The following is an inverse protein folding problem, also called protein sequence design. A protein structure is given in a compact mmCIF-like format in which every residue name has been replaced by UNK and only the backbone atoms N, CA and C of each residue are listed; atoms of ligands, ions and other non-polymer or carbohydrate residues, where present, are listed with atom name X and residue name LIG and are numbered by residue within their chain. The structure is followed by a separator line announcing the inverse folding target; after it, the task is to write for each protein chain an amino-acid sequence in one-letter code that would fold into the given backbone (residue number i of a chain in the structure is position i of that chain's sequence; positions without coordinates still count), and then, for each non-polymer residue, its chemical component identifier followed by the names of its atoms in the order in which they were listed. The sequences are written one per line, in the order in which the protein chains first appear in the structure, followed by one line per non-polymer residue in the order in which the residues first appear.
data_IF_701461978071
#
_entry.id   IF_701461978071
#
_cell.length_a   1.000
_cell.length_b   1.000
_cell.length_c   1.000
_cell.angle_alpha   90.00
_cell.angle_beta   90.00
_cell.angle_gamma   90.00
#
_symmetry.space_group_name_H-M   'P 1'
#
loop_
_entity.id
_entity.type
_entity.pdbx_description
1 polymer ?
#
# COMPACT_ATOMS: atom_id res chain seq x y z
N UNK A 1 27.82 -5.00 10.15
CA UNK A 1 26.44 -4.80 10.66
C UNK A 1 26.02 -3.84 9.16
N UNK A 2 25.11 -4.07 8.27
CA UNK A 2 24.86 -3.97 6.64
C UNK A 2 23.90 -2.88 7.51
N UNK A 3 23.61 -2.34 6.28
CA UNK A 3 22.44 -1.00 6.35
C UNK A 3 21.05 -1.54 6.48
N UNK A 4 20.75 -3.10 5.58
CA UNK A 4 19.77 -3.74 6.01
C UNK A 4 19.58 -4.38 7.48
N UNK A 5 20.47 -4.53 8.32
CA UNK A 5 20.79 -5.33 8.89
C UNK A 5 20.45 -4.23 10.56
N UNK A 6 20.78 -2.61 10.08
CA UNK A 6 20.20 -1.37 11.02
C UNK A 6 18.54 -1.24 10.60
N UNK A 7 18.55 -1.49 9.54
CA UNK A 7 17.38 -0.80 9.08
C UNK A 7 16.06 -1.92 9.52
N UNK A 8 16.45 -3.18 9.28
CA UNK A 8 15.43 -3.94 9.78
C UNK A 8 15.13 -3.72 11.67
N UNK A 9 16.36 -3.39 12.41
CA UNK A 9 15.76 -2.85 13.69
C UNK A 9 14.92 -1.78 13.87
N UNK A 10 14.26 -1.47 12.75
CA UNK A 10 13.22 -0.34 12.77
C UNK A 10 11.73 -0.48 12.25
N UNK A 11 10.96 -0.81 13.24
CA UNK A 11 9.60 -1.25 12.49
C UNK A 11 9.12 0.36 12.22
N UNK A 12 8.61 0.11 10.90
CA UNK A 12 8.15 1.02 9.94
C UNK A 12 6.78 1.47 10.19
N UNK A 13 6.55 2.63 10.50
CA UNK A 13 5.01 3.18 11.04
C UNK A 13 4.40 3.03 9.60
N UNK A 14 2.79 3.10 9.98
CA UNK A 14 2.07 3.27 9.03
C UNK A 14 2.48 5.02 8.24
N UNK A 15 2.92 5.73 8.63
CA UNK A 15 3.41 7.01 8.01
C UNK A 15 4.48 7.34 7.34
N UNK A 16 4.99 6.27 7.18
CA UNK A 16 6.28 5.41 6.82
C UNK A 16 6.51 4.22 5.60
N UNK A 17 5.08 4.23 5.46
CA UNK A 17 3.83 2.98 4.45
C UNK A 17 4.16 3.38 3.08
N UNK A 18 4.75 3.14 2.40
CA UNK A 18 4.63 3.83 1.06
C UNK A 18 3.26 3.50 0.41
N UNK A 19 2.86 4.60 -0.15
CA UNK A 19 1.28 4.46 -0.94
C UNK A 19 1.18 3.42 -2.45
N UNK A 20 0.59 3.05 -2.43
CA UNK A 20 0.70 1.77 -4.04
C UNK A 20 -0.48 2.57 -4.76
N UNK A 21 -0.40 1.90 -5.53
CA UNK A 21 -1.97 1.96 -6.81
C UNK A 21 -2.49 0.31 -6.58
N UNK A 22 -3.43 -0.07 -6.57
CA UNK A 22 -4.12 -1.16 -6.26
C UNK A 22 -5.27 -1.36 -8.01
N UNK A 23 -5.31 -2.32 -8.38
CA UNK A 23 -6.66 -2.84 -9.23
C UNK A 23 -7.98 -3.08 -8.64
N UNK A 24 -8.56 -2.37 -9.32
CA UNK A 24 -10.13 -2.62 -8.97
C UNK A 24 -10.69 -3.99 -10.21
N UNK A 25 -11.61 -4.75 -10.38
CA UNK A 25 -12.10 -5.72 -10.73
C UNK A 25 -13.05 -4.67 -11.72
N UNK A 26 -13.82 -3.81 -11.20
CA UNK A 26 -14.91 -3.29 -11.53
C UNK A 26 -14.74 -1.81 -10.67
N UNK A 27 -15.37 -0.47 -11.87
CA UNK A 27 -15.12 0.81 -11.57
C UNK A 27 -15.88 0.88 -10.43
N UNK A 28 -15.23 1.87 -9.25
CA UNK A 28 -15.53 2.19 -8.59
C UNK A 28 -17.48 2.62 -8.44
N UNK A 29 -18.25 2.04 -7.36
CA UNK A 29 -19.37 2.16 -7.42
C UNK A 29 -19.95 3.38 -6.63
N UNK A 30 -20.45 4.11 -6.77
CA UNK A 30 -20.62 5.86 -6.21
C UNK A 30 -22.29 5.49 -5.41
N UNK A 31 -22.48 6.00 -4.29
CA UNK A 31 -24.32 5.92 -3.94
C UNK A 31 -25.11 7.42 -4.46
N UNK A 32 -26.09 6.95 -4.29
CA UNK A 32 -27.12 7.42 -5.18
C UNK A 32 -26.97 8.33 -4.43
N UNK A 33 -26.98 10.05 -5.18
CA UNK A 33 -26.93 10.92 -4.50
C UNK A 33 -25.38 12.05 -4.50
N UNK A 34 -24.15 10.78 -5.23
CA UNK A 34 -22.85 11.93 -5.53
C UNK A 34 -22.94 12.67 -6.85
N UNK A 35 -22.63 14.24 -6.40
CA UNK A 35 -22.60 14.97 -7.07
C UNK A 35 -21.14 14.96 -8.18
N UNK A 36 -20.73 14.19 -7.98
CA UNK A 36 -18.80 13.81 -8.44
C UNK A 36 -19.43 12.90 -9.74
N UNK A 37 -18.62 13.20 -10.68
CA UNK A 37 -18.35 12.47 -12.26
C UNK A 37 -18.56 11.03 -11.45
N UNK A 38 -18.91 9.79 -12.10
CA UNK A 38 -18.61 8.39 -11.84
C UNK A 38 -17.06 7.90 -11.96
N UNK A 39 -16.13 7.87 -10.84
CA UNK A 39 -15.20 7.37 -10.92
C UNK A 39 -14.70 6.44 -11.95
N UNK A 40 -14.06 6.29 -13.16
CA UNK A 40 -13.95 5.37 -14.22
C UNK A 40 -13.02 4.36 -13.99
N UNK A 41 -12.03 4.50 -13.43
CA UNK A 41 -10.60 4.53 -13.08
C UNK A 41 -10.93 3.34 -12.42
N UNK A 42 -10.16 2.11 -13.02
CA UNK A 42 -9.87 0.67 -12.19
C UNK A 42 -9.10 0.55 -11.61
N UNK A 43 -8.47 1.61 -10.60
CA UNK A 43 -7.01 2.03 -9.96
C UNK A 43 -7.22 2.73 -8.81
N UNK A 44 -7.09 2.22 -7.40
CA UNK A 44 -7.41 3.41 -6.13
C UNK A 44 -5.67 3.19 -5.67
N UNK A 45 -5.70 4.42 -4.70
CA UNK A 45 -4.47 4.54 -4.30
C UNK A 45 -4.66 3.94 -2.78
N UNK A 46 -3.93 3.10 -2.52
CA UNK A 46 -3.95 2.89 -1.17
C UNK A 46 -2.58 2.49 -0.55
N UNK A 47 -2.75 3.01 0.96
CA UNK A 47 -1.40 2.73 1.95
C UNK A 47 -1.66 1.51 3.23
N UNK A 48 -1.36 0.33 2.51
CA UNK A 48 -1.55 -0.63 3.21
C UNK A 48 -0.72 -1.29 4.21
N UNK A 49 -0.99 -1.25 5.85
CA UNK A 49 0.04 -1.44 6.65
C UNK A 49 -0.31 -2.33 7.24
N UNK A 50 0.52 -3.62 7.43
CA UNK A 50 0.39 -5.22 7.96
C UNK A 50 1.30 -5.02 8.82
N UNK A 51 1.02 -5.28 10.65
CA UNK A 51 1.56 -6.11 11.30
C UNK A 51 1.55 -7.71 11.52
N UNK A 52 1.90 -8.56 12.70
CA UNK A 52 1.24 -9.96 12.68
C UNK A 52 0.19 -9.80 13.47
N UNK A 53 -0.19 -9.13 13.62
CA UNK A 53 -1.70 -8.70 14.13
C UNK A 53 -2.58 -7.38 14.57
N UNK A 54 -2.24 -6.41 13.00
CA UNK A 54 -3.01 -5.63 12.96
C UNK A 54 -3.27 -5.00 11.35
N UNK A 55 -4.06 -4.07 11.04
CA UNK A 55 -4.24 -3.62 9.74
C UNK A 55 -4.64 -2.40 10.16
N UNK A 56 -4.00 -0.86 9.78
CA UNK A 56 -3.94 0.46 9.31
C UNK A 56 -3.86 0.47 8.14
N UNK A 57 -4.96 0.81 7.38
CA UNK A 57 -5.00 1.00 6.07
C UNK A 57 -5.93 2.16 5.46
N UNK A 58 -5.13 3.11 4.63
CA UNK A 58 -5.88 4.02 4.09
C UNK A 58 -6.24 4.02 2.26
N UNK A 59 -7.66 4.29 2.16
CA UNK A 59 -7.55 4.44 0.75
C UNK A 59 -7.67 6.31 0.10
N UNK A 60 -7.45 6.47 -0.66
CA UNK A 60 -7.29 8.16 -1.53
C UNK A 60 -8.01 8.18 -2.55
N UNK A 61 -8.97 8.87 -2.62
CA UNK A 61 -10.12 9.64 -3.52
C UNK A 61 -10.77 11.16 -3.48
N UNK A 62 -10.25 11.48 -4.32
CA UNK A 62 -10.73 13.20 -4.78
C UNK A 62 -10.62 13.77 -3.60
N UNK A 63 -9.42 14.08 -3.01
CA UNK A 63 -8.76 15.01 -2.22
C UNK A 63 -9.19 14.08 -0.90
N UNK A 64 -9.87 12.88 -0.54
CA UNK A 64 -9.98 12.58 0.84
C UNK A 64 -9.64 11.34 1.20
N UNK A 65 -9.27 11.20 1.72
CA UNK A 65 -8.48 9.67 2.78
C UNK A 65 -9.71 9.05 3.61
N UNK A 66 -9.79 7.59 3.14
CA UNK A 66 -10.77 6.81 4.20
C UNK A 66 -9.85 5.77 4.82
N UNK A 67 -10.35 5.65 6.21
CA UNK A 67 -9.19 5.18 6.94
C UNK A 67 -10.13 4.15 7.35
N UNK A 68 -9.26 3.10 7.74
CA UNK A 68 -9.65 2.00 8.84
C UNK A 68 -8.43 1.20 10.03
N UNK A 69 -8.35 0.91 10.71
CA UNK A 69 -7.82 0.34 11.93
C UNK A 69 -8.15 -0.76 12.56
N UNK A 70 -7.92 -2.39 12.35
CA UNK A 70 -8.86 -3.32 12.65
C UNK A 70 -6.98 -4.32 13.63
N UNK A 71 -8.01 -4.27 14.87
CA UNK A 71 -6.65 -5.34 15.82
C UNK A 71 -7.27 -7.04 15.27
N UNK A 72 -6.66 -7.43 15.86
CA UNK A 72 -6.78 -9.04 15.64
C UNK A 72 -8.21 -9.16 16.15
N UNK A 73 -8.55 -9.04 16.87
CA UNK A 73 -10.03 -9.09 17.61
C UNK A 73 -10.72 -9.14 16.56
N UNK A 74 -11.07 -7.94 15.85
CA UNK A 74 -11.65 -7.47 14.92
C UNK A 74 -11.74 -8.12 13.79
N UNK A 75 -9.78 -8.25 13.24
CA UNK A 75 -10.02 -9.01 11.59
C UNK A 75 -10.64 -10.29 12.17
N UNK A 76 -10.02 -11.43 13.09
CA UNK A 76 -10.56 -12.48 13.26
C UNK A 76 -12.17 -12.64 13.04
N UNK A 77 -13.24 -11.73 14.21
CA UNK A 77 -14.51 -11.52 13.91
C UNK A 77 -15.13 -11.36 12.64
N UNK A 78 -14.58 -10.65 11.57
CA UNK A 78 -14.84 -10.32 10.63
C UNK A 78 -14.65 -11.56 9.52
N UNK A 79 -13.64 -11.98 9.76
CA UNK A 79 -13.14 -13.40 9.36
C UNK A 79 -14.52 -14.46 9.35
N UNK A 80 -14.57 -15.09 10.63
CA UNK A 80 -15.76 -15.63 10.95
C UNK A 80 -16.72 -15.23 10.21
N UNK A 81 -17.77 -14.08 10.48
CA UNK A 81 -18.83 -13.23 9.65
C UNK A 81 -18.56 -13.71 8.39
N UNK A 82 -17.78 -13.52 7.74
CA UNK A 82 -17.77 -13.25 6.24
C UNK A 82 -17.77 -14.48 5.35
N UNK A 83 -17.17 -15.08 5.94
CA UNK A 83 -16.58 -16.80 5.78
C UNK A 83 -17.16 -18.11 6.49
N UNK A 84 -18.20 -17.93 7.72
CA UNK A 84 -18.83 -19.29 8.05
C UNK A 84 -19.33 -20.12 7.40
N UNK A 85 -19.41 -20.20 6.16
CA UNK A 85 -20.56 -20.76 5.34
C UNK A 85 -19.02 -21.77 4.53
N UNK A 86 -18.14 -21.65 4.62
CA UNK A 86 -16.57 -22.22 3.97
C UNK A 86 -16.19 -22.85 5.07
N UNK A 87 -15.86 -23.99 4.64
CA UNK A 87 -15.51 -25.25 6.03
C UNK A 87 -14.51 -24.76 6.42
N UNK A 88 -13.48 -23.83 6.97
CA UNK A 88 -12.50 -23.76 7.37
C UNK A 88 -12.50 -22.65 8.28
N UNK A 89 -12.42 -22.98 9.44
CA UNK A 89 -12.35 -22.52 11.31
C UNK A 89 -10.75 -22.03 11.13
N UNK A 90 -10.97 -20.75 11.24
CA UNK A 90 -9.77 -19.93 11.05
C UNK A 90 -9.23 -20.07 12.20
N UNK A 91 -7.90 -20.81 12.13
CA UNK A 91 -7.07 -20.65 13.81
C UNK A 91 -6.28 -19.96 13.68
N UNK A 92 -5.57 -19.55 14.76
CA UNK A 92 -4.98 -18.93 15.68
C UNK A 92 -3.76 -18.56 14.49
N UNK A 93 -2.93 -19.96 13.75
CA UNK A 93 -1.71 -19.69 13.05
C UNK A 93 -2.07 -19.57 11.56
N UNK A 94 -3.56 -19.75 11.12
CA UNK A 94 -3.74 -19.33 9.86
C UNK A 94 -3.92 -17.60 9.57
N UNK A 95 -4.05 -16.86 10.83
CA UNK A 95 -4.09 -15.26 11.08
C UNK A 95 -3.19 -14.63 10.23
N UNK A 96 -1.88 -14.83 10.57
CA UNK A 96 -0.64 -14.20 9.67
C UNK A 96 -0.64 -14.82 8.20
N UNK A 97 -0.69 -16.51 8.18
CA UNK A 97 -1.16 -16.03 6.39
C UNK A 97 -2.38 -15.34 5.87
N UNK A 98 -3.39 -15.32 6.78
CA UNK A 98 -4.65 -14.61 6.18
C UNK A 98 -3.79 -13.23 5.76
N UNK A 99 -3.09 -12.44 6.24
CA UNK A 99 -2.63 -11.04 7.01
C UNK A 99 -1.21 -10.92 5.41
N UNK A 100 -0.92 -11.87 5.14
CA UNK A 100 0.21 -12.30 4.45
C UNK A 100 -0.83 -12.04 2.82
N UNK A 101 -2.04 -12.87 2.87
CA UNK A 101 -2.54 -12.95 1.55
C UNK A 101 -3.03 -11.88 1.43
N UNK A 102 -3.81 -11.35 2.30
CA UNK A 102 -4.05 -9.82 1.83
C UNK A 102 -3.39 -8.87 1.46
N UNK A 103 -2.34 -9.12 2.02
CA UNK A 103 -1.42 -7.81 1.36
C UNK A 103 -0.46 -7.87 0.13
N UNK A 104 -0.73 -9.37 -0.11
CA UNK A 104 -0.54 -9.36 -1.48
C UNK A 104 -1.41 -9.10 -2.62
N UNK A 105 -2.46 -8.98 -2.14
CA UNK A 105 -3.68 -8.86 -2.91
C UNK A 105 -3.85 -7.31 -3.04
N UNK A 106 -3.67 -7.01 -2.35
CA UNK A 106 -3.31 -5.30 -2.10
C UNK A 106 -1.90 -4.71 -2.55
N UNK A 107 -1.03 -5.52 -3.44
CA UNK A 107 -0.25 -5.50 -3.92
C UNK A 107 -0.51 -4.98 -5.51
N UNK A 108 0.75 -3.80 -5.97
CA UNK A 108 0.15 -3.35 -7.18
C UNK A 108 0.27 -5.03 -8.60
N UNK A 109 1.12 -5.77 -8.08
CA UNK A 109 0.57 -6.99 -9.08
C UNK A 109 -0.90 -8.15 -8.55
N UNK A 110 -1.31 -7.44 -7.47
CA UNK A 110 -2.07 -8.82 -7.07
C UNK A 110 -3.45 -9.26 -7.86
N UNK A 111 -3.29 -8.52 -8.91
CA UNK A 111 -4.77 -8.87 -9.68
C UNK A 111 -3.90 -9.69 -10.86
N UNK A 112 -2.95 -9.87 -11.01
CA UNK A 112 -2.29 -10.32 -12.03
C UNK A 112 -2.56 -12.09 -11.98
N UNK A 113 -3.02 -12.21 -10.33
CA UNK A 113 -3.30 -14.01 -9.96
C UNK A 113 -4.37 -13.98 -10.55
N UNK A 114 -5.11 -14.88 -11.58
CA UNK A 114 -5.83 -15.22 -11.97
C UNK A 114 -7.62 -15.31 -11.06
N UNK A 115 -7.01 -15.18 -10.14
CA UNK A 115 -8.18 -15.47 -9.02
C UNK A 115 -8.92 -13.80 -8.10
N UNK A 116 -8.18 -13.25 -8.04
CA UNK A 116 -8.70 -11.86 -6.78
C UNK A 116 -9.12 -10.93 -7.32
N UNK A 117 -10.49 -10.86 -7.06
CA UNK A 117 -11.48 -9.91 -7.38
C UNK A 117 -11.22 -8.55 -6.23
N UNK A 118 -11.47 -7.60 -6.37
CA UNK A 118 -11.42 -6.28 -5.37
C UNK A 118 -12.62 -5.55 -6.00
N UNK A 119 -13.40 -5.27 -5.04
CA UNK A 119 -13.94 -4.28 -5.99
C UNK A 119 -14.37 -3.20 -4.49
N UNK A 120 -14.51 -1.82 -4.57
CA UNK A 120 -15.01 -0.41 -4.42
C UNK A 120 -16.48 0.19 -4.42
N UNK A 121 -16.67 0.26 -3.20
CA UNK A 121 -18.26 1.30 -3.62
C UNK A 121 -18.09 1.97 -2.52
N UNK A 122 -18.47 3.43 -2.90
CA UNK A 122 -18.76 4.53 -1.90
C UNK A 122 -20.31 4.03 -1.40
N UNK A 123 -20.29 3.66 0.16
CA UNK A 123 -21.55 3.75 0.63
C UNK A 123 -22.25 5.32 0.87
N UNK A 124 -21.54 6.15 1.11
CA UNK A 124 -21.73 7.36 1.74
C UNK A 124 -20.67 8.15 1.60
N UNK A 125 -20.76 9.42 1.18
CA UNK A 125 -20.09 11.02 1.59
C UNK A 125 -18.88 10.40 2.23
N UNK A 126 -18.75 9.65 3.51
CA UNK A 126 -17.90 9.79 4.88
C UNK A 126 -17.75 7.89 4.90
N UNK A 127 -18.07 7.16 4.01
CA UNK A 127 -17.92 6.07 4.29
C UNK A 127 -17.27 4.99 2.91
N UNK A 128 -16.08 4.67 2.44
CA UNK A 128 -15.71 3.76 1.80
C UNK A 128 -15.72 2.28 1.86
N UNK A 129 -15.98 1.50 0.92
CA UNK A 129 -16.56 -0.26 1.46
C UNK A 129 -15.23 -0.52 0.39
N UNK A 130 -14.07 -1.51 0.47
CA UNK A 130 -13.29 -2.16 -0.51
C UNK A 130 -13.78 -3.58 0.11
N UNK A 131 -14.42 -4.53 -1.03
CA UNK A 131 -14.58 -5.56 -1.16
C UNK A 131 -13.08 -6.71 -1.91
N UNK A 132 -13.10 -7.95 -1.23
CA UNK A 132 -11.87 -8.88 -1.66
C UNK A 132 -12.40 -9.83 -1.45
N UNK A 133 -12.46 -10.49 -2.88
CA UNK A 133 -13.24 -12.28 -2.67
C UNK A 133 -11.64 -12.80 -3.44
N UNK A 134 -11.45 -14.12 -2.88
CA UNK A 134 -10.53 -14.95 -3.42
C UNK A 134 -10.92 -16.67 -3.18
N UNK A 135 -10.83 -17.40 -4.00
CA UNK A 135 -11.62 -18.67 -4.10
C UNK A 135 -12.08 -19.07 -2.40
N UNK A 136 -11.74 -19.08 -1.45
CA UNK A 136 -11.40 -19.31 -0.40
C UNK A 136 -11.87 -18.27 0.96
N UNK A 137 -11.47 -17.26 0.47
CA UNK A 137 -10.88 -15.66 1.51
C UNK A 137 -12.14 -14.75 0.65
N UNK A 138 -13.23 -14.32 1.60
CA UNK A 138 -13.96 -13.15 1.70
C UNK A 138 -13.20 -12.49 3.00
N UNK A 139 -13.14 -11.13 2.48
CA UNK A 139 -12.59 -9.87 3.39
C UNK A 139 -12.78 -8.51 2.97
N UNK A 140 -13.58 -7.35 3.80
CA UNK A 140 -14.11 -6.68 4.21
C UNK A 140 -13.53 -5.04 4.86
N UNK A 141 -13.14 -4.06 3.80
CA UNK A 141 -12.37 -2.92 4.98
C UNK A 141 -13.90 -2.25 4.81
N UNK A 142 -14.19 -1.15 5.93
CA UNK A 142 -14.97 0.00 6.03
C UNK A 142 -14.66 0.98 6.69
N UNK A 143 -14.11 1.19 5.68
CA UNK A 143 -13.03 3.11 5.93
C UNK A 143 -14.22 4.09 6.19
N UNK A 144 -14.03 5.05 7.01
CA UNK A 144 -14.51 5.99 7.70
C UNK A 144 -13.59 7.33 6.99
N UNK A 145 -13.86 8.31 6.43
CA UNK A 145 -13.51 9.73 5.84
C UNK A 145 -12.55 10.16 6.79
N UNK A 146 -11.14 10.24 6.60
CA UNK A 146 -10.29 10.93 7.69
C UNK A 146 -9.60 11.67 6.52
N UNK A 147 -9.81 13.52 6.64
CA UNK A 147 -9.52 14.23 5.66
C UNK A 147 -8.23 15.12 6.41
N UNK A 148 -7.61 14.48 7.61
CA UNK A 148 -6.53 14.97 8.16
C UNK A 148 -5.79 14.00 7.56
N UNK A 149 -5.75 12.98 6.96
CA UNK A 149 -4.39 12.07 6.68
C UNK A 149 -4.33 11.97 5.08
N UNK A 150 -4.82 12.91 4.37
CA UNK A 150 -4.99 13.02 2.96
C UNK A 150 -3.48 13.97 3.31
N UNK A 151 -3.47 15.32 3.74
CA UNK A 151 -2.19 16.04 3.72
C UNK A 151 -1.82 15.23 4.30
N UNK A 152 -1.45 14.99 5.59
CA UNK A 152 -0.65 14.31 6.24
C UNK A 152 0.73 13.54 5.80
N UNK A 153 -0.36 12.34 5.18
CA UNK A 153 0.19 11.39 4.62
C UNK A 153 -0.03 11.04 3.02
N UNK A 154 -0.65 11.51 2.46
CA UNK A 154 -0.47 11.69 1.05
C UNK A 154 0.07 12.85 0.30
N UNK A 155 -0.63 13.59 0.53
CA UNK A 155 0.13 15.29 -0.44
C UNK A 155 1.86 15.36 0.39
N UNK A 156 1.68 15.30 1.50
CA UNK A 156 3.60 15.73 2.19
C UNK A 156 4.65 14.42 1.50
N UNK A 157 3.79 12.94 1.86
CA UNK A 157 4.93 11.84 1.04
C UNK A 157 4.89 12.14 0.13
N UNK A 158 4.30 12.66 -0.80
CA UNK A 158 4.31 12.37 -2.29
C UNK A 158 5.72 13.47 -2.69
N UNK A 159 5.52 14.71 -1.56
CA UNK A 159 5.91 15.81 -2.28
C UNK A 159 7.85 15.45 -1.62
N UNK A 160 7.56 14.94 -0.72
CA UNK A 160 8.50 14.50 -0.09
C UNK A 160 9.71 13.79 -1.09
N UNK A 161 8.95 12.40 -1.50
CA UNK A 161 9.43 11.86 -2.66
C UNK A 161 10.01 12.26 -3.97
N UNK A 162 9.23 13.20 -4.55
CA UNK A 162 9.40 14.22 -5.71
C UNK A 162 10.44 14.91 -5.04
N UNK A 163 10.53 15.82 -4.03
CA UNK A 163 12.00 16.27 -3.83
C UNK A 163 12.92 15.57 -3.68
N UNK A 164 13.24 14.29 -3.24
CA UNK A 164 13.85 13.06 -3.13
C UNK A 164 14.09 13.19 -4.39
N UNK A 165 13.67 12.48 -5.35
CA UNK A 165 13.54 11.92 -7.06
C UNK A 165 14.38 13.26 -7.49
N UNK A 166 14.27 14.34 -7.78
CA UNK A 166 14.52 15.75 -7.83
C UNK A 166 16.66 16.02 -7.50
N UNK A 167 16.21 15.85 -6.38
CA UNK A 167 17.93 15.89 -5.91
C UNK A 167 18.61 14.76 -5.95
N UNK A 168 17.92 13.66 -6.62
CA UNK A 168 19.06 12.28 -6.63
C UNK A 168 19.25 13.00 -8.52
N UNK A 169 18.14 13.48 -9.45
CA UNK A 169 18.24 13.78 -10.58
C UNK A 169 19.30 14.70 -10.89
N UNK A 170 19.60 15.58 -10.27
CA UNK A 170 20.28 16.77 -10.09
C UNK A 170 21.70 15.89 -10.07
N UNK A 171 22.13 14.92 -8.64
CA UNK A 171 23.46 14.31 -8.86
C UNK A 171 23.50 13.73 -9.74
N UNK A 172 22.69 12.92 -10.05
CA UNK A 172 23.13 11.55 -11.48
C UNK A 172 23.50 12.69 -12.60
N UNK A 173 23.17 13.70 -13.16
CA UNK A 173 23.51 14.89 -14.02
C UNK A 173 24.92 15.49 -13.76
N UNK A 174 25.08 15.65 -12.17
CA UNK A 174 26.42 16.18 -11.98
C UNK A 174 27.29 14.78 -11.94
N UNK A 175 27.02 13.82 -11.70
CA UNK A 175 28.26 12.61 -11.80
C UNK A 175 28.09 12.38 -13.41
N UNK A 176 27.07 12.75 -14.35
CA UNK A 176 28.03 12.37 -15.84
C UNK A 176 28.67 13.24 -16.20
N UNK A 177 28.12 14.57 -15.66
CA UNK A 177 29.05 15.87 -16.11
C UNK A 177 30.36 15.69 -15.64
N UNK A 178 30.64 14.94 -14.35
CA UNK A 178 32.07 14.96 -13.96
C UNK A 178 32.53 13.50 -14.55
N UNK A 179 32.04 12.31 -15.35
CA UNK A 179 32.64 11.91 -15.63
C UNK A 179 33.19 11.48 -17.26
N UNK A 180 32.43 12.70 -17.93
CA UNK A 180 33.01 13.10 -19.37
C UNK A 180 33.87 13.78 -19.28
N UNK A 181 33.66 14.70 -17.99
CA UNK A 181 35.36 15.52 -17.93
C UNK A 181 36.72 14.68 -17.56
N UNK A 182 36.68 13.59 -17.07
CA UNK A 182 37.94 12.84 -16.53
C UNK A 182 38.02 11.74 -18.02
N UNK A 183 39.30 11.72 -17.95
CA UNK A 183 39.92 11.25 -19.01
C UNK A 183 39.91 9.45 -19.20
N UNK A 184 39.73 8.64 -17.85
CA UNK A 184 39.43 7.50 -16.80
C UNK A 184 38.15 7.26 -15.79
N UNK A 185 37.59 6.93 -15.89
CA UNK A 185 36.72 6.73 -14.91
C UNK A 185 37.55 5.99 -13.55
N UNK A 186 37.73 6.58 -12.46
CA UNK A 186 38.02 6.13 -11.22
C UNK A 186 36.62 5.61 -10.12
N UNK A 187 36.44 4.59 -10.01
CA UNK A 187 35.38 4.18 -9.33
C UNK A 187 36.02 3.73 -7.82
N UNK A 188 36.47 4.63 -7.36
CA UNK A 188 37.35 4.64 -6.19
C UNK A 188 36.46 5.62 -4.75
N UNK A 189 36.57 7.01 -6.09
CA UNK A 189 35.81 8.27 -5.23
C UNK A 189 34.68 8.06 -5.25
N UNK A 190 33.52 7.40 -5.71
CA UNK A 190 32.17 7.54 -6.03
C UNK A 190 31.34 6.77 -4.64
N UNK A 191 31.71 6.26 -3.47
CA UNK A 191 31.15 5.33 -3.20
C UNK A 191 30.69 6.13 -1.75
N UNK A 192 30.71 7.55 -1.48
CA UNK A 192 30.53 8.13 0.00
C UNK A 192 28.85 8.50 -0.23
N UNK A 193 27.92 7.89 -0.60
CA UNK A 193 27.26 8.11 -0.21
C UNK A 193 25.97 6.76 -0.70
N UNK A 194 25.15 6.53 0.81
CA UNK A 194 24.26 5.06 1.05
C UNK A 194 23.42 5.14 -0.01
N UNK A 195 23.35 4.32 -1.17
CA UNK A 195 22.05 3.73 -2.19
C UNK A 195 21.04 2.77 -1.29
N UNK A 196 19.89 3.82 -1.32
CA UNK A 196 18.83 2.92 -1.19
C UNK A 196 18.23 2.11 -2.23
N UNK A 197 18.77 1.25 -2.43
CA UNK A 197 18.40 0.27 -3.81
C UNK A 197 17.07 -0.41 -3.33
N UNK A 198 15.92 -0.26 -3.75
CA UNK A 198 14.80 -0.98 -3.32
C UNK A 198 14.65 -1.97 -3.81
N UNK A 199 15.47 -3.23 -3.37
CA UNK A 199 15.52 -4.58 -3.79
C UNK A 199 13.59 -4.70 -2.83
N UNK A 200 12.16 -5.15 -3.73
CA UNK A 200 11.80 -5.58 -3.64
C UNK A 200 11.77 -7.15 -3.30
N UNK A 201 12.67 -7.93 -2.86
CA UNK A 201 12.27 -9.60 -3.41
C UNK A 201 12.87 -9.87 -2.02
N UNK A 202 12.10 -9.93 -1.10
CA UNK A 202 12.30 -10.60 0.07
C UNK A 202 11.87 -11.89 -0.37
N UNK A 203 12.88 -13.06 -1.18
CA UNK A 203 12.76 -14.51 -1.18
C UNK A 203 13.49 -15.39 -0.13
N UNK A 204 12.28 -15.92 0.35
CA UNK A 204 12.11 -17.35 1.34
C UNK A 204 11.31 -17.26 2.29
#
# INVERSE_FOLDING_TARGET
MSFEDFASTYTRTFGQTPIRLIRMSSPLTAYVGSIDQPYRHFVLLCQPHFTSKSISIAFYLNGTAYFEYLTEDKIRQRLQLLNNIRKTSFNYDDLESILIRLKTILSTDGIKQDNNELHAKLLSSRLLSIEIYQDDLKFKFRCDERPELFEQHYVRQLLIQVKELSQRQEYLCELLEHKDQLPQFDAKLFLSTPMTIIDDDEGM
#
